data_IF_859568631245
#
_entry.id   IF_859568631245
#
_cell.length_a   1.000
_cell.length_b   1.000
_cell.length_c   1.000
_cell.angle_alpha   90.00
_cell.angle_beta   90.00
_cell.angle_gamma   90.00
#
_symmetry.space_group_name_H-M   'P 1'
#
loop_
_entity.id
_entity.type
_entity.pdbx_description
1 polymer ?
#
# COMPACT_ATOMS: atom_id res chain seq x y z
N UNK A 1 -0.37 -9.87 16.72
CA UNK A 1 -1.19 -9.10 15.36
C UNK A 1 -1.06 -9.36 14.60
N UNK A 2 -2.44 -9.08 13.63
CA UNK A 2 -2.48 -9.87 12.44
C UNK A 2 -2.60 -8.52 11.37
N UNK A 3 -2.25 -8.53 10.25
CA UNK A 3 -2.12 -7.52 9.38
C UNK A 3 -3.11 -8.30 8.03
N UNK A 4 -4.46 -7.92 7.33
CA UNK A 4 -4.77 -8.50 5.92
C UNK A 4 -5.00 -7.06 5.29
N UNK A 5 -4.62 -8.15 3.95
CA UNK A 5 -4.96 -6.67 3.19
C UNK A 5 -6.27 -6.62 2.45
N UNK A 6 -6.86 -5.64 2.47
CA UNK A 6 -8.65 -5.35 2.40
C UNK A 6 -8.34 -5.46 0.32
N UNK A 7 -8.64 -3.84 0.25
CA UNK A 7 -8.52 -3.49 -1.21
C UNK A 7 -7.22 -2.88 -1.20
N UNK A 8 -7.03 -2.72 -2.80
CA UNK A 8 -6.39 -1.84 -3.52
C UNK A 8 -7.53 -0.30 -3.90
N UNK A 9 -7.50 0.58 -3.08
CA UNK A 9 -7.90 1.78 -3.07
C UNK A 9 -7.75 2.49 -4.31
N UNK A 10 -6.67 3.08 -4.64
CA UNK A 10 -6.54 3.23 -6.08
C UNK A 10 -5.05 2.82 -6.23
N UNK A 11 -5.01 2.48 -7.84
CA UNK A 11 -3.25 2.82 -8.38
C UNK A 11 -3.76 3.76 -9.34
N UNK A 12 -2.57 4.62 -9.61
CA UNK A 12 -2.60 5.70 -10.40
C UNK A 12 -1.19 5.71 -10.75
N UNK A 13 -0.50 4.68 -10.32
CA UNK A 13 1.32 4.64 -10.80
C UNK A 13 1.37 4.78 -12.23
N UNK A 14 2.18 6.01 -12.09
CA UNK A 14 3.14 5.54 -13.78
C UNK A 14 3.37 4.68 -14.51
N UNK A 15 2.85 4.17 -15.13
CA UNK A 15 3.11 2.56 -15.73
C UNK A 15 4.52 2.49 -15.91
N UNK A 16 5.21 1.34 -16.17
CA UNK A 16 6.37 1.35 -16.06
C UNK A 16 7.03 1.23 -17.58
N UNK A 17 6.31 1.31 -18.68
CA UNK A 17 6.28 1.90 -20.69
C UNK A 17 6.47 3.28 -20.89
N UNK A 18 6.01 4.11 -19.79
CA UNK A 18 6.10 5.95 -20.07
C UNK A 18 6.92 6.32 -19.25
N UNK A 19 7.09 7.64 -19.53
CA UNK A 19 7.72 8.98 -18.60
C UNK A 19 6.35 9.69 -18.08
N UNK A 20 5.83 9.56 -16.92
CA UNK A 20 4.92 10.91 -16.45
C UNK A 20 5.61 12.22 -16.01
N UNK A 21 4.96 13.07 -16.51
CA UNK A 21 4.92 14.47 -15.92
C UNK A 21 4.68 14.70 -14.47
N UNK A 22 3.68 13.64 -13.70
CA UNK A 22 3.24 13.90 -12.58
C UNK A 22 3.28 12.72 -12.25
N UNK A 23 3.43 12.57 -10.64
CA UNK A 23 4.17 10.81 -9.96
C UNK A 23 2.39 10.55 -9.79
N UNK A 24 2.41 9.46 -9.83
CA UNK A 24 1.21 8.60 -9.69
C UNK A 24 1.65 8.68 -8.15
N UNK A 25 0.18 7.22 -7.43
CA UNK A 25 0.39 7.07 -6.30
C UNK A 25 -0.15 5.57 -6.38
N UNK A 26 -0.41 4.55 -5.27
CA UNK A 26 -0.57 3.66 -5.16
C UNK A 26 -1.58 3.60 -3.74
N UNK A 27 -2.43 3.54 -3.01
CA UNK A 27 -3.39 3.41 -1.98
C UNK A 27 -3.22 1.94 -1.21
N UNK A 28 -3.44 1.54 -0.47
CA UNK A 28 -3.69 0.10 0.14
C UNK A 28 -4.45 0.11 1.16
N UNK A 29 -5.56 -0.67 1.44
CA UNK A 29 -6.61 -0.90 2.61
C UNK A 29 -5.81 -2.11 3.63
N UNK A 30 -5.52 -1.87 4.77
CA UNK A 30 -5.72 -2.94 5.62
C UNK A 30 -5.88 -2.75 6.47
N UNK A 31 -6.88 -4.36 7.07
CA UNK A 31 -7.11 -4.49 8.36
C UNK A 31 -6.19 -4.69 9.15
N UNK A 32 -5.94 -3.97 10.32
CA UNK A 32 -5.39 -4.41 11.50
C UNK A 32 -5.80 -4.98 12.71
N UNK A 33 -5.50 -5.93 13.25
CA UNK A 33 -5.46 -6.70 14.38
C UNK A 33 -4.88 -6.71 15.25
N UNK A 34 -5.15 -6.50 16.90
CA UNK A 34 -4.00 -6.47 18.04
C UNK A 34 -4.87 -7.55 18.41
N UNK A 35 -3.84 -8.04 19.44
CA UNK A 35 -4.51 -9.10 20.60
C UNK A 35 -5.36 -8.80 21.32
N UNK A 36 -6.92 -9.11 21.76
CA UNK A 36 -7.53 -7.94 22.26
C UNK A 36 -8.00 -6.99 21.65
N UNK A 37 -7.69 -6.53 20.78
CA UNK A 37 -8.43 -5.08 20.53
C UNK A 37 -9.38 -5.69 19.00
N UNK A 38 -10.10 -4.09 19.10
CA UNK A 38 -10.99 -4.44 17.69
C UNK A 38 -10.20 -3.89 16.78
N UNK A 39 -10.80 -4.47 14.90
CA UNK A 39 -9.76 -4.79 14.11
C UNK A 39 -10.02 -2.96 13.77
N UNK A 40 -9.03 -2.50 13.05
CA UNK A 40 -9.13 -0.88 13.03
C UNK A 40 -8.65 -1.37 11.43
N UNK A 41 -9.21 -0.66 10.05
CA UNK A 41 -8.82 -0.11 9.12
C UNK A 41 -8.04 1.01 9.10
N UNK A 42 -7.07 0.72 8.02
CA UNK A 42 -5.90 1.67 7.71
C UNK A 42 -5.78 1.86 6.18
N UNK A 43 -5.14 2.97 5.62
CA UNK A 43 -4.57 3.07 4.69
C UNK A 43 -3.37 3.80 4.58
N UNK A 44 -2.41 3.02 3.70
CA UNK A 44 -1.18 3.58 3.51
C UNK A 44 -0.84 3.89 1.63
N UNK A 45 -0.23 4.55 1.93
CA UNK A 45 -0.25 5.34 0.40
C UNK A 45 1.56 5.15 -0.10
N UNK A 46 1.92 4.59 -1.12
CA UNK A 46 2.90 5.09 -1.77
C UNK A 46 2.92 6.03 -3.09
N UNK A 47 3.50 6.78 -2.69
CA UNK A 47 3.77 8.19 -3.49
C UNK A 47 5.11 8.85 -3.26
N UNK A 48 5.72 9.71 -4.61
CA UNK A 48 7.08 10.14 -4.34
C UNK A 48 7.57 11.07 -3.70
N UNK A 49 7.84 11.53 -2.57
CA UNK A 49 8.17 12.54 -2.00
C UNK A 49 7.45 12.65 -0.91
N UNK A 50 6.65 11.29 -0.31
CA UNK A 50 5.69 11.70 0.58
C UNK A 50 5.38 10.37 0.96
N UNK A 51 6.67 10.35 1.57
CA UNK A 51 7.44 9.07 2.67
C UNK A 51 6.45 8.77 4.03
N UNK A 52 5.63 9.60 4.59
CA UNK A 52 4.83 9.98 5.65
C UNK A 52 3.89 9.23 5.38
N UNK A 53 2.88 9.30 4.25
CA UNK A 53 1.67 8.59 3.67
C UNK A 53 2.20 7.01 3.81
N UNK A 54 3.04 6.26 3.98
CA UNK A 54 3.39 5.12 3.47
C UNK A 54 3.50 4.75 4.92
N UNK A 55 3.46 5.44 6.01
CA UNK A 55 3.80 4.83 7.39
C UNK A 55 2.54 5.12 8.36
N UNK A 56 2.07 4.44 9.21
CA UNK A 56 1.24 4.20 10.16
C UNK A 56 1.61 3.62 11.33
N UNK A 57 1.36 4.26 12.48
CA UNK A 57 2.10 4.15 13.90
C UNK A 57 0.50 3.45 14.43
N UNK A 58 0.61 2.67 15.57
CA UNK A 58 0.23 1.87 16.30
C UNK A 58 0.55 1.27 17.39
N UNK A 59 0.73 1.59 18.23
CA UNK A 59 0.04 1.31 19.83
C UNK A 59 2.27 0.09 19.95
N UNK A 60 2.86 1.40 19.35
CA UNK A 60 4.39 0.96 19.80
C UNK A 60 4.67 -0.09 18.59
N UNK A 61 4.19 -0.32 17.71
CA UNK A 61 4.83 -0.59 16.13
C UNK A 61 4.41 0.61 15.09
N UNK A 62 5.16 0.70 13.86
CA UNK A 62 5.31 1.37 12.87
C UNK A 62 4.86 0.76 11.74
N UNK A 63 4.12 0.41 10.89
CA UNK A 63 4.40 -0.33 9.73
C UNK A 63 3.91 0.37 8.81
N UNK A 64 5.10 0.25 7.62
CA UNK A 64 5.68 0.66 6.25
C UNK A 64 5.63 0.39 5.09
N UNK A 65 4.54 0.58 4.14
CA UNK A 65 4.39 0.16 3.17
C UNK A 65 5.98 0.60 1.72
N UNK A 66 6.24 -0.89 1.51
CA UNK A 66 7.06 -0.93 0.88
C UNK A 66 7.36 -0.93 -0.49
N UNK A 67 6.57 -2.10 -1.28
CA UNK A 67 6.48 -2.05 -2.52
C UNK A 67 4.86 -2.73 -2.78
N UNK A 68 4.64 -1.79 -3.69
CA UNK A 68 3.76 -2.70 -4.56
C UNK A 68 3.75 -3.34 -6.04
N UNK A 69 3.26 -4.67 -6.54
CA UNK A 69 3.84 -5.14 -7.73
C UNK A 69 2.68 -5.69 -8.38
N UNK A 70 2.59 -5.71 -9.41
CA UNK A 70 3.32 -5.35 -10.50
C UNK A 70 2.88 -3.95 -10.79
N UNK A 71 3.75 -3.48 -11.65
CA UNK A 71 3.19 -1.48 -12.11
C UNK A 71 2.67 -1.88 -13.02
N UNK A 72 1.76 -0.72 -13.35
CA UNK A 72 0.74 -0.92 -14.47
C UNK A 72 1.57 -0.60 -15.68
N UNK A 73 1.16 -0.88 -16.94
CA UNK A 73 1.70 -1.04 -17.81
C UNK A 73 0.12 -0.79 -18.99
N UNK A 74 0.81 -0.01 -19.71
CA UNK A 74 -0.64 1.28 -20.76
C UNK A 74 -1.11 0.36 -21.76
N UNK A 75 -0.52 -0.55 -22.01
CA UNK A 75 -1.38 -1.46 -23.23
C UNK A 75 -2.43 -2.65 -22.57
N UNK A 76 -2.03 -2.87 -21.30
CA UNK A 76 -2.72 -3.83 -20.37
C UNK A 76 -3.34 -4.10 -20.00
N UNK A 77 -4.57 -4.94 -19.49
CA UNK A 77 -6.00 -5.03 -19.03
C UNK A 77 -5.42 -3.88 -17.48
N UNK A 78 -6.25 -4.14 -16.91
CA UNK A 78 -6.16 -3.38 -15.56
C UNK A 78 -6.02 -4.39 -14.48
N UNK A 79 -4.68 -4.06 -13.73
CA UNK A 79 -4.33 -5.55 -12.91
C UNK A 79 -5.65 -5.92 -11.66
N UNK A 80 -6.04 -7.29 -12.19
CA UNK A 80 -6.78 -8.07 -11.01
C UNK A 80 -6.18 -7.91 -9.45
N UNK A 81 -7.50 -7.86 -8.55
CA UNK A 81 -6.80 -7.36 -7.24
C UNK A 81 -6.03 -8.72 -6.53
N UNK A 82 -6.25 -9.45 -7.12
CA UNK A 82 -5.42 -10.84 -7.21
C UNK A 82 -4.23 -11.01 -7.22
N UNK A 83 -3.81 -10.27 -8.10
CA UNK A 83 -2.41 -10.52 -8.53
C UNK A 83 -0.96 -9.51 -7.79
N UNK A 84 -1.86 -8.42 -7.07
CA UNK A 84 -1.18 -7.68 -6.47
C UNK A 84 -0.33 -8.46 -5.55
N UNK A 85 0.89 -8.05 -5.26
CA UNK A 85 1.88 -8.45 -4.13
C UNK A 85 2.12 -7.22 -3.34
N UNK A 86 1.88 -6.91 -1.90
CA UNK A 86 1.90 -6.09 -1.38
C UNK A 86 3.02 -6.41 -0.49
N UNK A 87 4.15 -5.29 -0.36
CA UNK A 87 5.50 -5.59 1.02
C UNK A 87 5.39 -4.55 1.56
N UNK A 88 5.24 -5.15 2.84
CA UNK A 88 4.81 -4.30 4.26
C UNK A 88 6.21 -4.37 5.24
N UNK A 89 6.96 -3.69 6.07
CA UNK A 89 7.65 -3.91 7.03
C UNK A 89 6.66 -3.60 8.16
N UNK A 90 6.86 -4.16 9.46
CA UNK A 90 6.12 -3.62 10.38
C UNK A 90 7.45 -4.10 11.97
N UNK A 91 7.75 -2.71 12.32
CA UNK A 91 8.79 -2.82 13.12
C UNK A 91 8.15 -1.92 14.88
N UNK A 92 8.88 -2.90 16.07
CA UNK A 92 8.49 -2.07 16.81
C UNK A 92 9.18 -0.71 17.07
N UNK A 93 8.43 0.76 17.50
CA UNK A 93 9.02 1.62 17.94
C UNK A 93 9.32 1.71 19.53
#
# INVERSE_FOLDING_TARGET
>A
MQVKVLDIVEDSRCPADVVCVQPGQVTIAFEVVKENSQPEEVELTLRAAQENLAVRNFDGYSMTLKNVEPLPITNQEKIIQSDYIVTIVVSKT
#
